data_IF_980414490488
#
_entry.id   IF_980414490488
#
_cell.length_a   1.000
_cell.length_b   1.000
_cell.length_c   1.000
_cell.angle_alpha   90.00
_cell.angle_beta   90.00
_cell.angle_gamma   90.00
#
_symmetry.space_group_name_H-M   'P 1'
#
loop_
_entity.id
_entity.type
_entity.pdbx_description
1 polymer ?
#
# COMPACT_ATOMS: atom_id res chain seq x y z
N UNK A 1 -0.14 -5.27 -17.99
CA UNK A 1 -1.17 -5.19 -18.84
C UNK A 1 -2.04 -5.44 -18.82
N UNK A 2 -3.54 -4.68 -18.89
CA UNK A 2 -4.60 -5.55 -18.57
C UNK A 2 -5.95 -5.13 -20.12
N UNK A 3 -6.51 -5.91 -20.51
CA UNK A 3 -7.02 -5.71 -21.76
C UNK A 3 -8.49 -5.90 -21.54
N UNK A 4 -9.40 -4.59 -21.42
CA UNK A 4 -10.86 -5.08 -21.16
C UNK A 4 -11.59 -6.03 -22.13
N UNK A 5 -12.85 -6.23 -22.05
CA UNK A 5 -13.84 -6.85 -23.22
C UNK A 5 -14.04 -5.96 -24.64
N UNK A 6 -13.66 -4.80 -24.26
CA UNK A 6 -14.03 -4.05 -25.72
C UNK A 6 -12.71 -3.98 -26.19
N UNK A 7 -11.46 -3.97 -25.81
CA UNK A 7 -10.26 -4.49 -26.32
C UNK A 7 -9.20 -3.16 -25.56
N UNK A 8 -9.94 -2.36 -24.57
CA UNK A 8 -8.93 -1.45 -24.38
C UNK A 8 -7.96 -2.20 -23.32
N UNK A 9 -6.60 -1.16 -23.55
CA UNK A 9 -5.69 -1.27 -22.96
C UNK A 9 -5.08 -0.33 -21.84
N UNK A 10 -4.99 -1.03 -21.08
CA UNK A 10 -4.59 -0.38 -19.29
C UNK A 10 -3.05 -0.85 -19.24
N UNK A 11 -2.12 -0.12 -19.44
CA UNK A 11 -0.70 -0.63 -18.53
C UNK A 11 -0.42 0.66 -17.75
N UNK A 12 -0.56 -0.22 -16.50
CA UNK A 12 -0.33 0.87 -14.94
C UNK A 12 0.61 -0.22 -14.32
N UNK A 13 1.08 0.17 -12.98
CA UNK A 13 1.53 0.23 -11.83
C UNK A 13 1.79 0.36 -10.86
N UNK A 14 0.22 1.11 -10.65
CA UNK A 14 -0.22 1.29 -9.57
C UNK A 14 -1.75 -0.18 -9.60
N UNK A 15 -1.81 -0.62 -8.25
CA UNK A 15 -2.22 -1.79 -7.69
C UNK A 15 -3.54 -1.84 -7.18
N UNK A 16 -4.00 -0.15 -6.76
CA UNK A 16 -5.23 -0.11 -6.56
C UNK A 16 -6.21 -0.57 -8.18
N UNK A 17 -5.78 0.43 -8.96
CA UNK A 17 -6.11 0.41 -10.45
C UNK A 17 -6.20 -0.62 -11.11
N UNK A 18 -4.95 -1.56 -10.99
CA UNK A 18 -4.78 -3.31 -11.35
C UNK A 18 -6.66 -3.77 -10.92
N UNK A 19 -6.29 -3.73 -9.60
CA UNK A 19 -7.58 -4.88 -8.36
C UNK A 19 -8.39 -4.34 -9.20
N UNK A 20 -8.97 -3.11 -9.08
CA UNK A 20 -10.41 -2.42 -9.77
C UNK A 20 -10.37 -3.01 -11.10
N UNK A 21 -9.90 -3.26 -11.83
CA UNK A 21 -10.04 -3.55 -13.25
C UNK A 21 -9.50 -5.37 -13.38
N UNK A 22 -10.00 -6.06 -12.60
CA UNK A 22 -9.96 -7.38 -11.93
C UNK A 22 -11.75 -7.57 -12.02
N UNK A 23 -12.03 -8.91 -13.02
CA UNK A 23 -13.20 -9.26 -12.46
C UNK A 23 -13.53 -10.20 -11.16
N UNK A 24 -13.66 -9.90 -9.63
CA UNK A 24 -13.40 -10.46 -8.54
C UNK A 24 -14.74 -10.96 -8.47
N UNK A 25 -15.38 -12.39 -8.36
CA UNK A 25 -16.41 -12.98 -8.16
C UNK A 25 -16.45 -12.90 -6.63
N UNK A 26 -15.31 -13.77 -6.09
CA UNK A 26 -15.20 -14.06 -4.41
C UNK A 26 -15.14 -13.04 -3.52
N UNK A 27 -16.26 -13.57 -2.68
CA UNK A 27 -16.25 -12.32 -1.81
C UNK A 27 -15.15 -12.29 -0.71
N UNK A 28 -14.68 -13.06 0.16
CA UNK A 28 -13.26 -12.27 0.66
C UNK A 28 -12.16 -11.52 -0.26
N UNK A 29 -12.04 -11.76 -1.04
CA UNK A 29 -11.45 -11.41 -2.59
C UNK A 29 -11.62 -9.88 -2.57
N UNK A 30 -12.45 -9.27 -2.92
CA UNK A 30 -13.39 -8.19 -2.78
C UNK A 30 -13.05 -7.36 -1.60
N UNK A 31 -13.08 -7.53 -0.72
CA UNK A 31 -12.42 -7.22 0.67
C UNK A 31 -11.02 -6.80 0.25
N UNK A 32 -10.08 -7.23 -0.16
CA UNK A 32 -8.82 -6.82 -0.34
C UNK A 32 -8.88 -5.96 -1.70
N UNK A 33 -9.56 -6.25 -2.77
CA UNK A 33 -9.93 -4.92 -3.50
C UNK A 33 -10.16 -3.31 -2.75
N UNK A 34 -11.47 -3.86 -1.93
CA UNK A 34 -11.92 -2.50 -1.16
C UNK A 34 -10.92 -1.82 -0.61
N UNK A 35 -9.94 -3.13 0.41
CA UNK A 35 -8.86 -2.50 1.39
C UNK A 35 -8.01 -1.54 0.15
N UNK A 36 -7.18 -1.99 -0.85
CA UNK A 36 -6.43 -0.97 -1.64
C UNK A 36 -6.86 -0.09 -2.29
N UNK A 37 -8.71 0.16 -2.39
CA UNK A 37 -8.91 1.19 -3.26
C UNK A 37 -9.21 2.15 -1.76
N UNK A 38 -9.27 1.67 -0.62
CA UNK A 38 -9.09 3.26 0.82
C UNK A 38 -7.82 3.19 1.17
N UNK A 39 -6.73 2.09 0.79
CA UNK A 39 -5.12 3.02 1.16
C UNK A 39 -5.14 3.99 0.07
N UNK A 40 -5.70 3.72 -1.08
CA UNK A 40 -5.12 4.87 -2.07
C UNK A 40 -5.82 6.14 -1.69
N UNK A 41 -7.45 5.89 -0.93
CA UNK A 41 -8.23 7.29 -1.29
C UNK A 41 -7.43 8.43 0.02
N UNK A 42 -7.24 7.47 1.18
CA UNK A 42 -6.57 7.86 2.18
C UNK A 42 -5.44 8.42 2.40
N UNK A 43 -4.27 7.69 1.77
CA UNK A 43 -3.13 7.90 2.19
C UNK A 43 -2.14 8.10 0.22
N UNK A 44 -2.53 7.41 -0.53
CA UNK A 44 -2.28 7.71 -1.71
C UNK A 44 -1.07 6.84 -2.48
N UNK A 45 -0.87 6.49 -1.55
CA UNK A 45 0.29 5.04 -1.77
C UNK A 45 0.21 3.87 -1.05
N UNK A 46 0.91 3.10 -1.37
CA UNK A 46 0.69 1.75 -0.58
C UNK A 46 -0.03 0.68 -0.93
N UNK A 47 -0.90 0.98 -1.64
CA UNK A 47 -1.81 0.49 -2.54
C UNK A 47 -1.29 -1.18 -2.89
N UNK A 48 -0.20 -1.39 -3.31
CA UNK A 48 -0.07 -2.96 -3.48
C UNK A 48 0.61 -3.67 -2.00
N UNK A 49 1.62 -2.40 -1.75
CA UNK A 49 1.90 -3.31 -0.01
C UNK A 49 0.95 -3.33 0.92
N UNK A 50 -0.52 -2.60 0.87
CA UNK A 50 -1.17 -3.10 1.88
C UNK A 50 -1.86 -4.20 1.57
N UNK A 51 -2.45 -5.06 0.39
CA UNK A 51 -2.59 -5.93 -0.34
C UNK A 51 -1.72 -6.94 0.14
N UNK A 52 -0.87 -6.78 -0.07
CA UNK A 52 0.72 -8.09 -0.04
C UNK A 52 0.88 -8.64 1.34
N UNK A 53 0.81 -7.47 2.52
CA UNK A 53 0.90 -7.99 3.87
C UNK A 53 -0.58 -8.62 4.27
N UNK A 54 -1.80 -7.88 3.53
CA UNK A 54 -3.04 -8.41 4.51
C UNK A 54 -2.89 -10.01 3.65
N UNK A 55 -2.78 -10.36 2.54
CA UNK A 55 -2.37 -11.80 2.19
C UNK A 55 -1.52 -12.46 2.75
N UNK A 56 -0.04 -12.18 3.29
CA UNK A 56 0.81 -12.72 3.86
C UNK A 56 -0.03 -13.29 5.34
N UNK A 57 -0.22 -12.02 6.21
CA UNK A 57 -1.21 -12.20 7.08
C UNK A 57 -1.79 -13.51 7.14
N UNK A 58 -2.83 -13.31 6.13
CA UNK A 58 -4.27 -14.97 6.25
C UNK A 58 -3.78 -15.68 5.95
N UNK A 59 -2.46 -16.12 5.46
CA UNK A 59 -1.49 -17.33 4.99
C UNK A 59 -1.18 -17.43 6.47
N UNK A 60 -0.11 -16.97 7.01
CA UNK A 60 -0.15 -17.29 8.42
C UNK A 60 -0.77 -17.60 9.05
N UNK A 61 -1.88 -16.85 9.68
CA UNK A 61 -2.92 -17.31 10.20
C UNK A 61 -3.43 -18.63 10.41
N UNK A 62 -3.74 -19.30 8.86
CA UNK A 62 -4.33 -20.09 8.27
C UNK A 62 -3.66 -21.63 8.81
N UNK A 63 -1.88 -21.19 9.15
CA UNK A 63 -0.87 -21.79 9.32
C UNK A 63 -1.35 -22.74 10.77
N UNK A 64 -1.63 -21.20 11.50
CA UNK A 64 -1.84 -21.27 12.67
C UNK A 64 -3.37 -21.93 13.53
N UNK A 65 -4.52 -21.91 12.12
CA UNK A 65 -5.64 -22.32 12.32
C UNK A 65 -5.46 -24.18 12.60
N UNK A 66 -4.27 -24.38 11.22
CA UNK A 66 -4.09 -25.36 10.80
C UNK A 66 -3.45 -26.49 12.19
N UNK A 67 -2.91 -25.71 12.97
CA UNK A 67 -1.66 -25.71 14.16
C UNK A 67 -2.82 -26.13 15.44
N UNK A 68 -4.35 -25.78 15.22
CA UNK A 68 -5.08 -26.21 16.14
C UNK A 68 -5.66 -24.82 17.15
N UNK A 69 -5.02 -23.67 16.83
CA UNK A 69 -4.59 -22.28 17.84
C UNK A 69 -6.48 -21.90 17.47
N UNK A 70 -7.17 -21.77 18.15
CA UNK A 70 -8.34 -20.39 18.12
C UNK A 70 -8.05 -19.43 17.13
N UNK A 71 -9.31 -18.91 15.86
CA UNK A 71 -8.85 -17.71 15.42
C UNK A 71 -9.05 -16.91 15.98
N UNK A 72 -9.82 -16.57 17.34
CA UNK A 72 -9.86 -15.33 18.47
C UNK A 72 -8.52 -15.20 18.62
N UNK A 73 -7.86 -16.50 19.19
CA UNK A 73 -6.57 -15.96 19.99
C UNK A 73 -5.50 -15.30 18.60
N UNK A 74 -5.80 -15.64 17.40
CA UNK A 74 -4.69 -15.19 16.67
C UNK A 74 -5.16 -14.14 16.25
N UNK A 75 -6.59 -13.66 16.33
CA UNK A 75 -7.14 -12.17 16.17
C UNK A 75 -6.20 -11.09 17.41
N UNK A 76 -6.44 -11.66 18.94
CA UNK A 76 -6.01 -11.12 20.00
C UNK A 76 -4.45 -11.02 19.50
N UNK A 77 -3.38 -11.94 19.16
CA UNK A 77 -2.22 -11.73 19.47
C UNK A 77 -1.57 -10.53 17.73
N UNK A 78 -2.52 -10.68 16.83
CA UNK A 78 -2.17 -9.70 15.83
C UNK A 78 -2.51 -8.57 16.23
N UNK A 79 -3.62 -8.25 16.91
CA UNK A 79 -3.96 -6.96 17.78
C UNK A 79 -2.69 -6.57 18.61
N UNK A 80 -2.25 -7.17 19.15
CA UNK A 80 -1.51 -6.80 20.19
C UNK A 80 0.08 -6.67 19.59
N UNK A 81 0.31 -7.43 18.67
CA UNK A 81 1.64 -7.21 17.69
C UNK A 81 1.36 -5.51 16.71
N UNK A 82 0.32 -5.62 16.50
CA UNK A 82 -0.19 -4.12 15.62
C UNK A 82 -0.02 -2.68 16.50
N UNK A 83 -0.26 -2.57 17.79
CA UNK A 83 -0.16 -2.19 18.65
C UNK A 83 1.53 -1.47 19.15
N UNK A 84 2.13 -2.75 19.70
CA UNK A 84 3.89 -2.46 19.85
C UNK A 84 4.29 -1.83 18.43
N UNK A 85 3.97 -2.83 17.32
CA UNK A 85 4.40 -2.03 15.90
C UNK A 85 4.54 -0.59 15.58
N UNK A 86 3.30 -0.39 15.24
CA UNK A 86 2.49 1.11 15.22
C UNK A 86 3.84 1.87 16.34
N UNK A 87 3.71 1.64 17.92
CA UNK A 87 4.27 2.48 18.57
C UNK A 87 5.59 2.76 18.56
N UNK A 88 6.63 1.06 18.08
CA UNK A 88 7.97 0.90 17.38
C UNK A 88 8.08 2.43 16.45
N UNK A 89 7.52 2.32 15.41
CA UNK A 89 7.26 2.96 14.27
C UNK A 89 7.43 4.51 14.53
N UNK A 90 6.50 5.09 15.82
CA UNK A 90 6.06 6.34 15.93
C UNK A 90 7.34 6.77 16.43
N UNK A 91 7.91 5.89 17.67
CA UNK A 91 9.09 6.39 18.52
C UNK A 91 10.50 6.67 18.09
N UNK A 92 10.67 5.33 16.84
CA UNK A 92 12.12 5.27 16.48
C UNK A 92 11.95 5.68 14.64
N UNK A 93 11.01 5.04 14.12
CA UNK A 93 11.11 5.68 12.57
C UNK A 93 10.37 7.19 12.48
N UNK A 94 9.72 7.79 13.02
CA UNK A 94 8.96 8.74 12.15
C UNK A 94 9.89 9.98 12.85
N UNK A 95 10.09 10.61 11.90
CA UNK A 95 10.49 11.81 11.48
C UNK A 95 9.32 13.24 11.98
N UNK A 96 9.18 14.43 13.06
CA UNK A 96 8.04 15.72 12.67
C UNK A 96 8.95 16.16 11.71
N UNK A 97 7.54 16.75 10.81
CA UNK A 97 7.74 17.63 9.54
C UNK A 97 8.37 18.87 9.73
N UNK A 98 8.49 19.54 10.78
CA UNK A 98 9.00 20.46 11.45
C UNK A 98 10.16 20.41 11.35
N UNK A 99 11.30 19.00 10.83
CA UNK A 99 12.51 18.95 10.48
C UNK A 99 13.27 18.80 9.09
N UNK A 100 11.78 18.80 8.61
CA UNK A 100 12.21 18.21 7.31
C UNK A 100 11.84 19.73 6.25
N UNK A 101 12.62 19.31 5.21
CA UNK A 101 13.41 20.69 4.88
C UNK A 101 13.14 20.33 3.07
N UNK A 102 13.07 21.14 2.47
CA UNK A 102 12.29 20.93 0.74
C UNK A 102 13.12 19.48 0.14
N UNK A 103 14.36 19.06 0.64
CA UNK A 103 14.86 18.35 0.39
C UNK A 103 14.45 16.91 0.75
N UNK A 104 13.93 17.05 1.88
CA UNK A 104 12.95 15.32 2.25
C UNK A 104 12.03 15.73 1.38
N UNK A 105 10.85 16.71 1.12
CA UNK A 105 10.06 16.36 0.12
C UNK A 105 10.14 15.97 -1.48
N UNK A 106 11.40 16.77 -1.97
CA UNK A 106 12.04 15.58 -3.05
C UNK A 106 12.47 14.65 -2.82
N UNK A 107 12.82 13.96 -1.64
CA UNK A 107 13.12 12.60 -1.95
C UNK A 107 12.12 12.10 -1.71
N UNK A 108 11.26 12.27 -0.04
CA UNK A 108 9.34 11.60 -0.57
C UNK A 108 8.78 11.20 -2.09
N UNK A 109 8.84 12.54 -2.87
CA UNK A 109 8.59 12.66 -3.70
C UNK A 109 8.74 11.64 -5.19
N UNK A 110 10.66 11.52 -4.96
CA UNK A 110 11.22 10.46 -5.91
C UNK A 110 10.96 9.34 -5.48
N UNK A 111 10.38 8.89 -4.56
CA UNK A 111 10.67 7.18 -3.77
C UNK A 111 9.42 7.07 -4.33
N UNK A 112 7.95 8.12 -4.39
CA UNK A 112 6.35 7.71 -4.49
C UNK A 112 7.02 7.55 -6.34
N UNK A 113 7.48 7.83 -6.80
CA UNK A 113 7.80 7.77 -8.23
C UNK A 113 8.38 6.76 -9.06
N UNK A 114 9.52 6.16 -8.09
CA UNK A 114 10.68 5.20 -8.31
C UNK A 114 10.22 3.86 -8.75
N UNK A 115 9.14 3.18 -8.81
CA UNK A 115 8.66 1.92 -9.53
C UNK A 115 7.66 2.09 -11.07
N UNK A 116 6.84 3.58 -11.00
CA UNK A 116 6.43 4.07 -11.98
C UNK A 116 7.06 4.27 -13.33
N UNK A 117 6.39 4.93 -14.36
CA UNK A 117 7.00 4.93 -15.78
C UNK A 117 7.98 6.34 -15.61
N UNK A 118 7.38 7.16 -15.12
CA UNK A 118 8.10 8.24 -14.24
C UNK A 118 9.18 8.37 -13.55
N UNK A 119 9.66 7.26 -13.12
CA UNK A 119 10.76 7.14 -12.51
C UNK A 119 11.77 7.70 -13.14
N UNK A 120 12.42 7.54 -14.43
CA UNK A 120 13.60 7.79 -15.40
C UNK A 120 13.78 9.39 -15.15
N UNK A 121 12.61 9.77 -15.20
CA UNK A 121 12.43 11.44 -14.88
C UNK A 121 12.52 12.53 -13.75
N UNK A 122 12.08 10.97 -12.75
CA UNK A 122 11.87 11.61 -11.31
C UNK A 122 12.77 12.70 -10.65
N UNK A 123 13.65 13.19 -10.74
CA UNK A 123 14.46 14.43 -10.82
C UNK A 123 13.44 15.88 -10.86
N UNK A 124 13.01 15.73 -12.37
CA UNK A 124 12.26 16.87 -13.07
C UNK A 124 11.08 16.64 -12.44
N UNK A 125 10.29 15.62 -12.48
CA UNK A 125 8.54 15.57 -11.88
C UNK A 125 8.75 15.64 -10.04
N UNK A 126 9.55 15.31 -9.52
CA UNK A 126 9.99 15.61 -8.10
C UNK A 126 9.87 17.18 -7.63
N UNK A 127 10.57 17.50 -8.39
CA UNK A 127 10.75 18.87 -8.13
C UNK A 127 9.43 20.04 -8.52
N UNK A 128 9.30 19.54 -9.95
CA UNK A 128 7.39 20.74 -9.99
C UNK A 128 6.22 20.35 -9.29
N UNK A 129 6.55 18.59 -8.61
CA UNK A 129 5.40 18.41 -7.62
C UNK A 129 5.90 18.85 -5.78
N UNK A 130 6.40 19.13 -5.64
CA UNK A 130 7.10 19.92 -4.72
C UNK A 130 6.95 21.30 -5.18
N UNK A 131 7.18 22.06 -5.99
CA UNK A 131 6.78 23.48 -6.18
C UNK A 131 5.32 23.76 -6.34
N UNK A 132 4.35 22.59 -7.15
CA UNK A 132 2.79 22.83 -7.15
C UNK A 132 2.33 23.05 -5.81
N UNK A 133 2.96 22.12 -4.73
CA UNK A 133 2.25 21.87 -3.66
C UNK A 133 1.91 22.90 -2.64
N UNK A 134 3.40 23.98 -3.43
CA UNK A 134 4.22 25.13 -1.91
C UNK A 134 3.44 26.09 -2.21
#
# INVERSE_FOLDING_TARGET
MLVDDIGDVTITNDGATILKQLEIEHPAAKILVELAELQDAEVGDGTTSVVILAAELLKRANELVRNKIHPTNIIGGYRLAMREACKFIEEHLAMKTEKLGKDSLLNVARTSMSSKIVGSDANFFAQLVVDAIQ
#
